data_IF_340620526123
#
_entry.id   IF_340620526123
#
_cell.length_a   1.000
_cell.length_b   1.000
_cell.length_c   1.000
_cell.angle_alpha   90.00
_cell.angle_beta   90.00
_cell.angle_gamma   90.00
#
_symmetry.space_group_name_H-M   'P 1'
#
loop_
_entity.id
_entity.type
_entity.pdbx_description
1 polymer ?
#
# COMPACT_ATOMS: atom_id res chain seq x y z
N UNK A 1 -4.93 -0.45 7.94
CA UNK A 1 -3.84 -1.76 7.65
C UNK A 1 -2.55 -0.94 7.47
N UNK A 2 -1.50 -0.19 7.74
CA UNK A 2 -0.41 0.30 6.49
C UNK A 2 0.70 -0.47 6.35
N UNK A 3 1.24 -0.24 5.50
CA UNK A 3 2.31 -1.15 5.13
C UNK A 3 3.38 -0.41 4.30
N UNK A 4 4.57 -0.71 3.52
CA UNK A 4 5.46 0.07 3.83
C UNK A 4 6.10 -1.23 2.44
N UNK A 5 6.63 -1.29 1.49
CA UNK A 5 7.17 -1.88 0.54
C UNK A 5 7.71 -0.86 -0.43
N UNK A 6 8.84 -1.82 -1.39
CA UNK A 6 9.91 -1.51 -1.93
C UNK A 6 9.40 -2.01 -3.33
N UNK A 7 9.39 -1.26 -4.77
CA UNK A 7 9.87 -2.05 -6.36
C UNK A 7 11.09 -1.21 -6.48
N UNK A 8 11.67 -2.72 -7.21
CA UNK A 8 12.77 -2.41 -7.83
C UNK A 8 12.51 -2.39 -9.16
N UNK A 9 12.78 -0.76 -10.29
CA UNK A 9 12.85 -0.88 -11.32
C UNK A 9 13.92 -1.09 -12.38
N UNK A 10 13.66 -1.97 -13.45
CA UNK A 10 14.76 -2.11 -14.43
C UNK A 10 16.22 -1.25 -14.40
N UNK A 11 15.71 0.65 -14.45
CA UNK A 11 16.78 1.25 -14.27
C UNK A 11 17.67 1.38 -13.34
N UNK A 12 17.33 0.00 -12.35
CA UNK A 12 18.25 -0.20 -10.92
C UNK A 12 17.85 0.85 -9.99
N UNK A 13 16.82 1.88 -10.25
CA UNK A 13 16.26 2.82 -9.29
C UNK A 13 15.23 2.06 -8.13
N UNK A 14 15.06 2.56 -7.14
CA UNK A 14 14.11 1.89 -5.77
C UNK A 14 13.20 3.25 -5.65
N UNK A 15 11.96 2.16 -5.86
CA UNK A 15 10.98 3.18 -5.12
C UNK A 15 10.48 2.85 -4.26
N UNK A 16 10.40 3.64 -2.60
CA UNK A 16 9.83 3.08 -1.54
C UNK A 16 7.80 3.95 -1.89
N UNK A 17 7.10 3.17 -1.73
CA UNK A 17 6.17 3.45 -1.24
C UNK A 17 5.21 2.98 -0.26
N UNK A 18 3.80 3.49 0.21
CA UNK A 18 3.40 3.29 1.40
C UNK A 18 1.77 3.11 0.86
N UNK A 19 1.27 2.03 1.42
CA UNK A 19 -0.19 1.88 1.28
C UNK A 19 -0.78 1.60 2.84
N UNK A 20 -1.96 2.15 2.38
CA UNK A 20 -3.31 2.06 3.44
C UNK A 20 -4.04 1.25 3.04
N UNK A 21 -4.37 0.40 3.72
CA UNK A 21 -6.08 -0.99 3.04
C UNK A 21 -6.80 -0.41 4.25
N UNK A 22 -8.28 0.14 3.80
CA UNK A 22 -9.49 0.12 4.69
C UNK A 22 -9.97 -1.45 4.61
N UNK A 23 -10.67 -2.34 5.34
CA UNK A 23 -11.19 -3.43 5.57
C UNK A 23 -12.49 -3.43 5.87
N UNK A 24 -13.82 -4.13 5.79
CA UNK A 24 -14.91 -4.30 5.95
C UNK A 24 -15.44 -5.63 6.29
N UNK A 25 -15.88 -5.83 7.43
CA UNK A 25 -16.32 -7.22 7.97
C UNK A 25 -17.57 -7.28 6.95
N UNK A 26 -18.13 -8.28 5.82
CA UNK A 26 -19.14 -8.82 5.30
C UNK A 26 -19.96 -9.81 5.45
N UNK A 27 -20.56 -10.64 6.13
CA UNK A 27 -20.42 -12.10 5.80
C UNK A 27 -19.56 -12.90 6.50
N UNK A 28 -19.20 -12.45 7.48
CA UNK A 28 -17.93 -12.97 8.68
C UNK A 28 -16.52 -13.03 8.04
N UNK A 29 -16.96 -12.57 6.95
CA UNK A 29 -15.09 -12.57 6.04
C UNK A 29 -14.53 -11.01 5.98
N UNK A 30 -13.38 -11.00 6.11
CA UNK A 30 -12.78 -9.43 5.97
C UNK A 30 -12.81 -9.49 4.47
N UNK A 31 -12.97 -8.24 3.55
CA UNK A 31 -12.58 -7.66 2.08
C UNK A 31 -11.91 -6.58 2.38
N UNK A 32 -11.61 -6.07 1.66
CA UNK A 32 -10.45 -4.69 1.42
C UNK A 32 -11.71 -4.09 0.44
N UNK A 33 -11.76 -2.73 1.41
CA UNK A 33 -13.18 -1.82 0.87
C UNK A 33 -12.14 -1.05 -0.38
N UNK A 34 -11.28 -0.51 0.25
CA UNK A 34 -10.11 0.40 -0.16
C UNK A 34 -8.70 0.28 -0.22
N UNK A 35 -7.79 1.05 -1.11
CA UNK A 35 -6.91 0.79 -1.26
C UNK A 35 -5.99 2.35 -1.13
N UNK A 36 -5.38 3.15 -0.74
CA UNK A 36 -4.43 4.12 -0.80
C UNK A 36 -3.11 4.13 -0.76
N UNK A 37 -2.42 4.47 -1.90
CA UNK A 37 -1.55 4.29 -2.18
C UNK A 37 -0.43 5.53 -2.45
N UNK A 38 0.45 6.01 -1.55
CA UNK A 38 1.33 7.01 -0.97
C UNK A 38 2.73 7.21 -1.85
N UNK A 39 3.01 8.55 -2.33
CA UNK A 39 4.41 8.21 -2.59
C UNK A 39 4.68 8.74 -1.24
N UNK A 40 6.04 8.26 -0.64
CA UNK A 40 6.53 8.99 0.39
C UNK A 40 6.77 10.24 0.96
N UNK A 41 6.65 11.13 1.35
CA UNK A 41 6.99 12.73 1.53
C UNK A 41 7.83 12.91 1.56
N UNK A 42 8.12 13.50 0.67
CA UNK A 42 9.66 14.36 0.47
C UNK A 42 9.83 15.19 1.98
N UNK A 43 10.81 14.75 2.66
CA UNK A 43 11.52 15.71 3.64
C UNK A 43 12.10 16.73 3.01
#
# INVERSE_FOLDING_TARGET
MDTKYEIKLESNQVRNLWSTFIVVQQEGNWKIAAIRNMSPAQR
#
